data_IF_029435760298
#
_entry.id   IF_029435760298
#
_cell.length_a   1.000
_cell.length_b   1.000
_cell.length_c   1.000
_cell.angle_alpha   90.00
_cell.angle_beta   90.00
_cell.angle_gamma   90.00
#
_symmetry.space_group_name_H-M   'P 1'
#
loop_
_entity.id
_entity.type
_entity.pdbx_description
1 polymer ?
#
# COMPACT_ATOMS: atom_id res chain seq x y z
N UNK A 1 51.68 -0.96 57.08
CA UNK A 1 52.76 -0.74 56.32
C UNK A 1 51.24 -0.30 55.08
N UNK A 2 51.69 0.50 54.36
CA UNK A 2 50.50 1.18 53.48
C UNK A 2 50.88 0.51 52.36
N UNK A 3 49.78 -0.31 51.74
CA UNK A 3 49.27 0.00 50.29
C UNK A 3 47.96 0.18 50.01
N UNK A 4 47.72 1.29 49.44
CA UNK A 4 46.63 1.99 48.24
C UNK A 4 46.87 1.31 46.78
N UNK A 5 45.52 0.74 46.64
CA UNK A 5 45.24 0.27 45.31
C UNK A 5 44.29 0.67 44.08
N UNK A 6 44.61 1.82 43.22
CA UNK A 6 44.16 2.96 42.31
C UNK A 6 43.08 2.64 41.37
N UNK A 7 42.00 3.16 41.88
CA UNK A 7 40.67 3.06 41.39
C UNK A 7 40.83 4.11 39.74
N UNK A 8 40.72 3.27 38.53
CA UNK A 8 40.98 3.87 37.03
C UNK A 8 39.44 3.60 36.29
N UNK A 9 38.77 4.60 36.63
CA UNK A 9 37.77 5.10 36.03
C UNK A 9 38.14 5.60 34.50
N UNK A 10 37.30 4.91 33.40
CA UNK A 10 37.67 5.54 31.78
C UNK A 10 36.68 6.98 31.56
N UNK A 11 37.48 7.48 31.17
CA UNK A 11 37.18 8.71 30.67
C UNK A 11 36.58 8.92 29.81
N UNK A 12 34.63 9.06 29.24
CA UNK A 12 34.32 9.39 28.06
C UNK A 12 33.80 10.71 27.93
N UNK A 13 34.97 11.47 26.99
CA UNK A 13 35.37 12.56 26.40
C UNK A 13 35.75 12.87 25.37
N UNK A 14 34.65 12.40 24.17
CA UNK A 14 35.40 12.90 22.75
C UNK A 14 33.95 13.32 22.23
N UNK A 15 33.81 15.23 22.25
CA UNK A 15 32.82 15.74 21.89
C UNK A 15 33.12 15.13 20.01
N UNK A 16 32.32 15.44 18.99
CA UNK A 16 32.40 16.81 17.81
C UNK A 16 31.68 16.07 16.69
N UNK A 17 31.30 16.35 15.71
CA UNK A 17 30.96 17.74 15.46
C UNK A 17 29.57 18.24 14.77
N UNK A 18 29.19 19.23 15.30
CA UNK A 18 28.19 20.31 15.05
C UNK A 18 28.24 20.08 13.32
N UNK A 19 26.81 19.82 12.50
CA UNK A 19 27.03 19.93 11.04
C UNK A 19 26.02 21.54 11.09
N UNK A 20 27.01 22.24 10.58
CA UNK A 20 25.88 23.49 10.21
C UNK A 20 25.17 22.87 8.79
N UNK A 21 23.62 23.25 8.35
CA UNK A 21 23.34 23.16 7.51
C UNK A 21 22.88 24.75 7.12
N UNK A 22 22.54 25.71 6.92
CA UNK A 22 22.61 27.16 6.85
C UNK A 22 22.10 27.28 5.00
N UNK A 23 20.60 27.48 5.16
CA UNK A 23 20.13 28.09 3.54
C UNK A 23 20.68 27.35 2.89
N UNK A 24 19.14 27.40 1.95
CA UNK A 24 18.99 27.73 0.58
C UNK A 24 17.48 27.61 0.55
N UNK A 25 17.24 29.44 0.52
CA UNK A 25 15.80 29.88 0.01
C UNK A 25 15.71 29.66 -1.41
N UNK A 26 14.96 29.02 -1.98
CA UNK A 26 14.49 28.48 -3.74
C UNK A 26 13.26 28.58 -3.65
N UNK A 27 12.47 29.74 -4.31
CA UNK A 27 11.02 30.32 -4.71
C UNK A 27 11.17 29.69 -6.02
N UNK A 28 10.23 28.76 -6.32
CA UNK A 28 10.08 29.17 -7.58
C UNK A 28 8.49 28.08 -7.49
N UNK A 29 7.41 29.55 -7.98
CA UNK A 29 5.85 28.91 -7.70
C UNK A 29 5.92 27.82 -9.16
N UNK A 30 4.93 26.98 -9.13
CA UNK A 30 3.79 27.04 -10.84
C UNK A 30 2.61 26.63 -10.07
N UNK A 31 1.93 27.59 -10.37
CA UNK A 31 0.60 27.32 -10.40
C UNK A 31 -0.17 26.50 -12.15
N UNK A 32 -0.75 25.30 -11.77
CA UNK A 32 -1.13 24.74 -12.74
C UNK A 32 -2.59 24.08 -12.46
N UNK A 33 -3.24 24.52 -13.18
CA UNK A 33 -4.34 24.18 -13.28
C UNK A 33 -5.40 23.05 -13.00
N UNK A 34 -6.53 22.61 -12.35
CA UNK A 34 -7.44 21.60 -12.79
C UNK A 34 -8.00 21.46 -13.99
N UNK A 35 -7.60 20.24 -14.61
CA UNK A 35 -9.37 19.75 -15.49
C UNK A 35 -9.89 18.75 -15.30
N UNK A 36 -11.08 18.64 -13.97
CA UNK A 36 -11.86 17.60 -14.36
C UNK A 36 -12.96 17.21 -15.65
N UNK A 37 -12.23 16.00 -16.44
CA UNK A 37 -13.09 15.55 -17.34
C UNK A 37 -14.20 15.05 -16.72
N UNK A 38 -15.66 15.97 -16.72
CA UNK A 38 -16.49 15.10 -17.11
C UNK A 38 -16.82 14.80 -18.43
N UNK A 39 -16.92 13.58 -18.87
CA UNK A 39 -17.39 13.13 -19.67
C UNK A 39 -18.78 12.73 -19.52
N UNK A 40 -20.06 13.21 -20.38
CA UNK A 40 -21.47 13.41 -20.19
C UNK A 40 -21.61 12.69 -21.76
N UNK A 41 -21.90 11.45 -21.92
CA UNK A 41 -22.94 11.52 -23.21
C UNK A 41 -24.27 10.38 -22.65
N UNK A 42 -25.37 11.02 -22.88
CA UNK A 42 -26.25 11.55 -23.35
C UNK A 42 -26.26 10.95 -24.85
N UNK A 43 -27.40 9.70 -24.73
CA UNK A 43 -28.15 9.61 -25.66
C UNK A 43 -28.86 8.09 -25.76
N UNK A 44 -30.09 7.41 -25.74
CA UNK A 44 -30.58 6.22 -25.50
C UNK A 44 -32.35 6.53 -25.46
N UNK A 45 -32.58 7.21 -25.92
CA UNK A 45 -34.22 7.62 -26.18
C UNK A 45 -35.28 6.02 -26.38
N UNK A 46 -35.62 5.30 -25.47
CA UNK A 46 -36.55 4.18 -26.47
C UNK A 46 -37.61 3.87 -25.02
N UNK A 47 -38.92 4.70 -25.59
CA UNK A 47 -40.16 4.76 -24.75
C UNK A 47 -40.09 2.82 -24.28
N UNK A 48 -41.06 3.25 -23.48
CA UNK A 48 -42.21 1.96 -22.97
C UNK A 48 -43.02 2.60 -21.72
N UNK A 49 -44.37 2.94 -21.81
CA UNK A 49 -45.21 3.41 -20.89
C UNK A 49 -45.84 2.40 -19.94
N UNK A 50 -46.22 2.41 -18.79
CA UNK A 50 -46.66 1.43 -18.28
C UNK A 50 -47.04 2.14 -16.69
N UNK A 51 -48.11 1.68 -16.20
CA UNK A 51 -49.19 2.81 -15.01
C UNK A 51 -48.33 3.22 -14.03
N UNK A 52 -48.96 4.44 -13.23
CA UNK A 52 -48.60 4.96 -11.54
C UNK A 52 -50.05 3.92 -11.33
N UNK A 53 -49.26 3.38 -9.92
CA UNK A 53 -50.26 3.29 -9.02
C UNK A 53 -49.27 3.61 -7.69
N UNK A 54 -49.66 4.84 -6.91
CA UNK A 54 -49.06 4.97 -5.68
C UNK A 54 -49.20 4.13 -4.83
N UNK A 55 -48.32 4.24 -3.88
CA UNK A 55 -48.73 3.76 -2.46
C UNK A 55 -47.65 4.23 -1.68
N UNK A 56 -47.77 5.36 -0.53
CA UNK A 56 -47.10 6.14 0.02
C UNK A 56 -45.76 5.44 1.01
N UNK A 57 -44.74 6.06 1.30
CA UNK A 57 -44.48 4.84 2.60
C UNK A 57 -42.46 5.51 2.34
N UNK A 58 -42.48 6.61 3.08
CA UNK A 58 -41.03 6.83 3.14
C UNK A 58 -40.79 6.15 5.14
N UNK A 59 -39.61 5.24 5.32
CA UNK A 59 -38.78 6.20 6.09
C UNK A 59 -37.52 5.82 5.56
N UNK A 60 -36.85 7.04 6.23
CA UNK A 60 -35.38 6.74 6.16
C UNK A 60 -34.50 5.55 6.55
N UNK A 61 -33.31 5.33 5.57
CA UNK A 61 -32.56 4.54 5.27
C UNK A 61 -31.73 5.07 4.87
N UNK A 62 -30.44 4.98 5.70
CA UNK A 62 -29.09 6.27 6.25
C UNK A 62 -28.53 6.15 4.84
N UNK A 63 -27.70 7.09 3.95
CA UNK A 63 -26.67 6.98 3.11
C UNK A 63 -25.84 5.92 2.95
N UNK A 64 -26.45 4.72 2.74
CA UNK A 64 -25.00 4.24 1.87
C UNK A 64 -24.53 5.12 1.25
N UNK A 65 -23.20 5.18 1.20
CA UNK A 65 -22.21 6.39 0.54
C UNK A 65 -22.32 5.43 -0.39
N UNK A 66 -22.31 5.73 -1.87
CA UNK A 66 -22.25 4.81 -2.82
C UNK A 66 -20.85 4.06 -3.42
N UNK A 67 -20.70 3.26 -2.60
CA UNK A 67 -19.19 2.74 -3.57
C UNK A 67 -19.87 2.03 -4.77
N UNK A 68 -19.68 3.52 -5.98
CA UNK A 68 -19.15 3.13 -7.41
C UNK A 68 -19.42 2.13 -7.20
N UNK A 69 -20.15 1.43 -8.48
CA UNK A 69 -20.26 -0.12 -8.44
C UNK A 69 -18.94 -0.72 -9.57
N UNK A 70 -17.91 -0.53 -9.48
CA UNK A 70 -16.61 -1.11 -10.33
C UNK A 70 -17.01 -2.81 -10.09
N UNK A 71 -17.11 -3.64 -11.02
CA UNK A 71 -17.36 -4.71 -11.00
C UNK A 71 -16.06 -5.46 -10.32
N UNK A 72 -16.06 -6.10 -9.32
CA UNK A 72 -15.43 -6.91 -8.50
C UNK A 72 -14.20 -7.11 -9.83
N UNK A 73 -13.18 -7.84 -9.57
CA UNK A 73 -12.16 -8.50 -10.71
C UNK A 73 -12.51 -9.57 -10.61
N UNK A 74 -11.84 -10.48 -11.25
CA UNK A 74 -11.88 -12.15 -11.44
C UNK A 74 -10.99 -12.51 -10.16
N UNK A 75 -11.14 -13.23 -9.39
CA UNK A 75 -9.91 -14.01 -8.50
C UNK A 75 -9.09 -14.44 -8.84
N UNK A 76 -8.66 -14.71 -10.29
CA UNK A 76 -7.63 -15.45 -10.53
C UNK A 76 -6.76 -13.90 -10.99
N UNK A 77 -7.43 -12.23 -11.75
CA UNK A 77 -6.54 -11.22 -11.79
C UNK A 77 -6.50 -10.68 -10.17
N UNK A 78 -6.89 -10.95 -8.91
CA UNK A 78 -6.97 -10.35 -7.65
C UNK A 78 -5.54 -11.04 -6.97
N UNK A 79 -5.25 -12.18 -7.49
CA UNK A 79 -4.59 -13.26 -7.09
C UNK A 79 -2.95 -12.51 -7.65
N UNK A 80 -3.19 -12.63 -9.05
CA UNK A 80 -2.22 -11.98 -9.29
C UNK A 80 -1.38 -10.88 -9.08
N UNK A 81 -2.23 -9.95 -8.98
CA UNK A 81 -1.89 -8.73 -8.42
C UNK A 81 -0.95 -8.51 -6.97
N UNK A 82 -1.62 -9.41 -6.45
CA UNK A 82 -1.13 -9.64 -4.88
C UNK A 82 0.07 -10.21 -5.35
N UNK A 83 0.35 -11.13 -6.13
CA UNK A 83 2.26 -12.19 -5.99
C UNK A 83 2.78 -11.11 -6.41
N UNK A 84 2.51 -9.96 -7.63
CA UNK A 84 2.69 -8.90 -8.31
C UNK A 84 3.24 -7.83 -7.72
N UNK A 85 2.73 -7.50 -6.50
CA UNK A 85 2.55 -6.72 -5.54
C UNK A 85 3.50 -7.20 -3.92
N UNK A 86 3.16 -8.51 -4.04
CA UNK A 86 4.54 -8.92 -2.98
C UNK A 86 5.96 -9.08 -3.42
N UNK A 87 5.98 -9.31 -5.05
CA UNK A 87 7.05 -9.40 -5.39
C UNK A 87 8.01 -8.31 -5.61
N UNK A 88 7.21 -7.00 -5.89
CA UNK A 88 8.00 -5.65 -6.06
C UNK A 88 8.02 -5.22 -4.14
N UNK A 89 6.93 -5.69 -3.13
CA UNK A 89 7.58 -5.14 -2.05
C UNK A 89 8.76 -5.99 -1.46
N UNK A 90 9.21 -7.53 -2.11
CA UNK A 90 10.23 -7.96 -1.47
C UNK A 90 11.73 -7.59 -1.56
N UNK A 91 11.62 -6.39 -2.42
CA UNK A 91 12.98 -5.59 -2.85
C UNK A 91 12.48 -4.37 -2.38
N UNK A 92 11.99 -3.80 -1.62
CA UNK A 92 11.49 -2.16 -1.22
C UNK A 92 10.32 -2.00 -0.50
N UNK A 93 11.11 -1.31 0.77
CA UNK A 93 12.57 -0.36 0.91
C UNK A 93 13.52 -0.79 1.38
N UNK A 94 13.68 -2.32 1.91
CA UNK A 94 14.32 -3.23 2.71
C UNK A 94 14.33 -4.46 2.27
N UNK A 95 15.55 -4.94 1.77
CA UNK A 95 15.07 -6.84 0.97
C UNK A 95 15.13 -7.37 1.83
N UNK A 96 13.79 -8.41 1.69
CA UNK A 96 13.07 -9.00 2.63
C UNK A 96 14.13 -10.52 3.14
N UNK A 97 15.54 -10.08 3.79
CA UNK A 97 15.95 -11.37 4.11
C UNK A 97 16.05 -12.44 4.05
N UNK A 98 16.45 -13.23 4.15
CA UNK A 98 16.30 -14.73 4.77
C UNK A 98 15.72 -15.28 5.93
N UNK A 99 14.70 -15.40 6.09
CA UNK A 99 14.61 -15.56 7.82
C UNK A 99 14.77 -17.04 7.94
N UNK A 100 15.54 -17.47 7.87
CA UNK A 100 16.19 -18.98 7.63
C UNK A 100 15.80 -19.54 6.20
N UNK A 101 15.04 -18.96 5.73
CA UNK A 101 14.41 -19.28 4.37
C UNK A 101 15.75 -19.22 3.30
N UNK A 102 15.81 -20.45 2.34
CA UNK A 102 16.73 -21.01 1.31
C UNK A 102 16.46 -19.58 -0.15
N UNK A 103 14.95 -19.60 -0.63
CA UNK A 103 14.70 -19.05 -1.06
C UNK A 103 14.42 -17.09 -1.34
N UNK A 104 15.50 -16.46 -2.28
CA UNK A 104 15.35 -15.02 -2.00
C UNK A 104 13.58 -14.29 -2.14
N UNK A 105 13.47 -12.89 -1.41
CA UNK A 105 11.84 -12.73 -0.70
C UNK A 105 10.65 -12.93 -2.10
N UNK A 106 11.60 -11.66 -3.32
CA UNK A 106 10.72 -12.09 -4.36
C UNK A 106 10.39 -13.32 -4.90
N UNK A 107 11.02 -14.43 -4.50
CA UNK A 107 10.95 -15.89 -5.54
C UNK A 107 9.71 -16.53 -4.20
N UNK A 108 9.99 -16.27 -3.19
CA UNK A 108 8.87 -16.52 -2.07
C UNK A 108 7.09 -16.05 -2.35
N UNK A 109 6.91 -15.41 -3.11
CA UNK A 109 5.95 -14.97 -3.65
C UNK A 109 5.13 -15.59 -4.67
N UNK A 110 4.61 -16.86 -4.01
CA UNK A 110 3.81 -17.98 -4.92
C UNK A 110 2.60 -18.06 -4.82
N UNK A 111 1.93 -19.09 -5.69
CA UNK A 111 0.59 -18.95 -6.06
C UNK A 111 -0.04 -20.24 -4.03
N UNK A 112 1.36 -21.17 -3.82
CA UNK A 112 1.28 -22.01 -2.86
C UNK A 112 1.11 -21.22 -1.41
N UNK A 113 1.92 -19.98 -1.06
CA UNK A 113 2.32 -19.66 -0.02
C UNK A 113 0.96 -18.66 -0.07
N UNK A 114 0.55 -17.64 -1.55
CA UNK A 114 -0.68 -17.16 -0.96
C UNK A 114 -2.37 -17.58 -0.71
N UNK A 115 -2.19 -18.79 -1.15
CA UNK A 115 -2.86 -19.44 -0.41
C UNK A 115 -3.33 -20.46 1.13
N UNK A 116 -1.72 -20.36 1.56
CA UNK A 116 -1.73 -20.47 2.70
C UNK A 116 -1.77 -19.01 3.74
N UNK A 117 -1.64 -18.13 3.30
CA UNK A 117 -2.00 -17.05 3.78
C UNK A 117 -3.13 -16.38 4.13
N UNK A 118 -4.26 -16.50 2.62
CA UNK A 118 -5.43 -16.62 2.93
C UNK A 118 -6.16 -17.07 3.91
N UNK A 119 -5.90 -18.55 4.39
CA UNK A 119 -6.34 -19.28 5.22
C UNK A 119 -6.16 -19.15 6.37
N UNK A 120 -5.88 -18.16 7.17
CA UNK A 120 -5.24 -17.50 8.06
C UNK A 120 -6.23 -16.66 7.89
N UNK A 121 -6.67 -15.80 7.30
CA UNK A 121 -7.77 -14.63 7.29
C UNK A 121 -8.87 -14.83 7.63
N UNK A 122 -9.68 -14.42 8.69
CA UNK A 122 -10.93 -14.18 9.08
C UNK A 122 -11.46 -13.33 7.19
N UNK A 123 -12.65 -13.95 7.19
CA UNK A 123 -13.64 -13.33 5.59
C UNK A 123 -13.48 -12.09 5.55
N UNK A 124 -14.18 -11.82 6.60
CA UNK A 124 -14.43 -9.76 6.39
C UNK A 124 -12.64 -9.01 5.58
N UNK A 125 -11.85 -9.42 6.56
CA UNK A 125 -10.30 -9.29 6.33
C UNK A 125 -9.88 -9.45 4.94
N UNK A 126 -10.14 -10.79 4.62
CA UNK A 126 -9.70 -11.17 3.32
C UNK A 126 -10.87 -10.65 2.21
N UNK A 127 -11.89 -10.16 2.19
CA UNK A 127 -13.46 -9.34 1.06
C UNK A 127 -12.15 -7.64 1.31
N UNK A 128 -11.58 -7.48 2.39
CA UNK A 128 -10.91 -5.73 2.47
C UNK A 128 -9.76 -6.31 1.54
N UNK A 129 -9.06 -7.25 1.84
CA UNK A 129 -7.60 -7.35 1.03
C UNK A 129 -8.20 -7.54 -0.25
N UNK A 130 -8.95 -8.08 -0.87
CA UNK A 130 -9.58 -8.06 -2.20
C UNK A 130 -10.03 -6.74 -2.89
N UNK A 131 -10.77 -5.77 -2.42
CA UNK A 131 -11.37 -4.66 -2.47
C UNK A 131 -9.63 -3.94 -2.57
N UNK A 132 -9.09 -3.66 -2.04
CA UNK A 132 -7.59 -3.23 -2.22
C UNK A 132 -7.17 -3.83 -3.52
N UNK A 133 -7.38 -4.83 -3.79
CA UNK A 133 -6.68 -5.59 -5.18
C UNK A 133 -7.36 -5.13 -5.97
N UNK A 134 -9.19 -4.91 -6.28
CA UNK A 134 -9.70 -4.41 -7.04
C UNK A 134 -9.16 -2.89 -7.06
N UNK A 135 -8.76 -2.10 -6.58
CA UNK A 135 -8.60 -0.60 -6.18
C UNK A 135 -7.32 -0.48 -7.47
N UNK A 136 -6.46 -1.19 -6.84
CA UNK A 136 -5.19 -1.45 -7.64
C UNK A 136 -5.16 -1.54 -9.30
N UNK A 137 -5.96 -2.47 -9.65
CA UNK A 137 -6.58 -3.25 -10.71
C UNK A 137 -7.15 -1.86 -11.59
N UNK A 138 -8.05 -1.50 -10.89
CA UNK A 138 -8.79 -0.53 -11.78
C UNK A 138 -7.90 0.97 -11.65
N UNK A 139 -6.87 1.00 -11.28
CA UNK A 139 -6.00 1.92 -11.77
C UNK A 139 -4.68 1.55 -12.80
N UNK A 140 -5.21 0.51 -13.32
CA UNK A 140 -4.48 0.01 -14.43
C UNK A 140 -3.19 -0.81 -13.93
N UNK A 141 -3.02 -1.23 -12.84
CA UNK A 141 -1.54 -1.19 -12.42
C UNK A 141 -1.05 -2.83 -12.76
N UNK A 142 -2.16 -3.93 -12.98
CA UNK A 142 -1.66 -5.25 -13.40
C UNK A 142 -1.00 -5.19 -14.39
N UNK A 143 0.22 -5.81 -14.47
CA UNK A 143 1.26 -5.98 -15.56
C UNK A 143 2.31 -4.42 -15.89
N UNK A 144 1.63 -3.45 -14.50
CA UNK A 144 2.57 -2.44 -14.88
C UNK A 144 4.27 -2.60 -14.60
N UNK A 145 5.15 -1.83 -14.89
CA UNK A 145 6.40 -1.73 -14.77
C UNK A 145 6.02 -1.59 -12.95
N UNK A 146 7.84 -2.10 -13.09
CA UNK A 146 7.67 -1.94 -11.36
C UNK A 146 7.79 -0.75 -10.43
N UNK A 147 8.53 0.54 -11.21
CA UNK A 147 8.35 1.54 -10.76
C UNK A 147 7.05 1.85 -10.62
N UNK A 148 6.58 1.79 -11.84
CA UNK A 148 5.21 2.51 -11.89
C UNK A 148 4.06 1.82 -11.08
N UNK A 149 4.53 0.67 -10.99
CA UNK A 149 3.69 -0.26 -9.92
C UNK A 149 3.67 0.74 -8.56
N UNK A 150 4.95 0.94 -7.60
CA UNK A 150 5.14 1.17 -6.48
C UNK A 150 5.10 2.90 -6.58
N UNK A 151 5.02 3.80 -7.50
CA UNK A 151 4.69 4.79 -7.38
C UNK A 151 3.41 5.16 -7.66
N UNK A 152 2.62 3.91 -8.19
CA UNK A 152 0.62 4.11 -8.20
C UNK A 152 0.14 3.54 -6.54
N UNK A 153 0.63 2.77 -5.91
CA UNK A 153 0.91 2.51 -5.08
C UNK A 153 0.85 3.79 -4.01
N UNK A 154 1.74 4.33 -3.97
CA UNK A 154 2.28 5.34 -3.35
C UNK A 154 0.72 6.67 -3.34
N UNK A 155 0.14 7.07 -4.64
CA UNK A 155 -0.30 7.65 -4.58
C UNK A 155 -1.71 6.98 -4.52
N UNK A 156 -1.79 5.87 -4.42
CA UNK A 156 -3.51 5.57 -3.58
C UNK A 156 -3.15 5.66 -2.18
N UNK A 157 -2.54 5.12 -1.59
CA UNK A 157 -1.52 5.13 -0.13
C UNK A 157 -2.07 6.78 0.22
N UNK A 158 -1.81 8.00 -0.79
CA UNK A 158 -1.36 9.37 -0.29
C UNK A 158 -2.77 9.62 -0.41
N UNK A 159 -3.70 9.12 -1.27
CA UNK A 159 -5.16 9.40 -1.56
C UNK A 159 -6.47 8.76 -0.83
N UNK A 160 -6.16 7.73 -0.99
CA UNK A 160 -7.25 6.62 0.08
C UNK A 160 -7.98 7.75 1.08
N UNK A 161 -9.17 7.50 1.19
CA UNK A 161 -10.00 7.41 2.61
C UNK A 161 -10.09 6.49 3.29
N UNK A 162 -10.46 6.63 4.55
CA UNK A 162 -10.32 5.78 5.53
C UNK A 162 -10.92 4.33 5.03
N UNK A 163 -11.16 4.21 4.70
CA UNK A 163 -11.88 2.45 3.98
C UNK A 163 -10.82 2.10 3.19
N UNK A 164 -10.69 3.31 2.45
CA UNK A 164 -10.10 2.39 0.82
C UNK A 164 -7.99 2.28 1.70
N UNK A 165 -8.03 2.87 2.45
CA UNK A 165 -6.50 2.96 3.38
C UNK A 165 -7.02 1.51 4.25
N UNK A 166 -7.07 1.10 4.86
CA UNK A 166 -7.99 -0.09 5.21
C UNK A 166 -7.78 -1.16 4.95
N UNK A 167 -8.37 -1.32 3.55
CA UNK A 167 -8.49 -2.21 2.24
C UNK A 167 -7.39 -2.54 1.82
N UNK A 168 -6.73 -1.02 1.17
CA UNK A 168 -4.91 -1.49 0.92
C UNK A 168 -4.15 -2.46 2.04
N UNK A 169 -4.60 -1.73 3.78
CA UNK A 169 -3.89 -2.11 4.39
C UNK A 169 -3.92 -4.14 4.38
N UNK A 170 -4.83 -4.25 4.50
CA UNK A 170 -5.07 -5.82 4.34
C UNK A 170 -4.80 -6.22 3.17
N UNK A 171 -4.48 -5.43 1.93
CA UNK A 171 -3.88 -6.39 0.79
C UNK A 171 -2.95 -6.23 1.29
N UNK A 172 -1.85 -5.11 1.86
CA UNK A 172 -0.38 -5.82 1.74
C UNK A 172 0.13 -6.43 2.69
N UNK A 173 -0.76 -6.40 3.88
CA UNK A 173 -0.28 -7.43 4.83
C UNK A 173 -0.69 -8.75 4.68
N UNK A 174 -1.60 -9.06 3.99
CA UNK A 174 -1.45 -10.57 3.05
C UNK A 174 -0.37 -10.57 2.00
N UNK A 175 0.30 -9.67 1.06
CA UNK A 175 1.23 -9.51 0.93
C UNK A 175 2.67 -10.04 1.39
N UNK A 176 2.41 -9.29 2.42
CA UNK A 176 4.40 -9.61 3.15
C UNK A 176 3.70 -11.00 4.03
N UNK A 177 2.81 -11.67 4.42
CA UNK A 177 2.43 -12.69 5.00
C UNK A 177 2.43 -13.94 3.93
N UNK A 178 2.47 -13.83 2.73
CA UNK A 178 2.55 -14.39 1.46
C UNK A 178 4.35 -14.36 1.65
N UNK A 179 4.92 -13.69 1.53
CA UNK A 179 6.63 -13.52 1.40
C UNK A 179 7.04 -14.24 2.78
N UNK A 180 6.68 -14.21 3.83
CA UNK A 180 7.35 -14.95 5.17
C UNK A 180 6.04 -15.75 6.07
N UNK A 181 5.64 -16.70 6.36
CA UNK A 181 4.70 -17.59 7.02
C UNK A 181 4.97 -16.97 8.59
N UNK A 182 5.89 -16.07 8.71
CA UNK A 182 6.09 -15.22 10.58
C UNK A 182 5.22 -14.48 10.51
N UNK A 183 4.91 -13.55 9.44
CA UNK A 183 3.84 -12.41 9.44
C UNK A 183 2.33 -12.68 9.77
N UNK A 184 1.78 -12.22 10.38
CA UNK A 184 0.60 -12.35 10.58
C UNK A 184 0.09 -11.36 9.45
N UNK A 185 -1.26 -12.17 8.62
CA UNK A 185 -1.73 -11.03 7.59
C UNK A 185 -2.98 -10.42 8.86
N UNK A 186 -3.29 -10.28 9.61
CA UNK A 186 -4.23 -10.03 10.58
C UNK A 186 -3.44 -8.70 11.26
N UNK A 187 -1.74 -8.43 11.19
CA UNK A 187 -1.36 -7.61 11.56
C UNK A 187 -0.96 -6.80 10.60
N UNK A 188 -1.30 -5.03 10.83
CA UNK A 188 -1.22 -4.23 9.89
C UNK A 188 0.08 -3.34 9.96
N UNK A 189 0.88 -3.40 11.01
CA UNK A 189 1.93 -3.64 11.70
C UNK A 189 3.07 -2.75 10.21
N UNK A 190 3.69 -3.64 9.58
CA UNK A 190 4.56 -3.92 8.54
C UNK A 190 3.96 -3.40 7.10
N UNK A 191 2.90 -3.53 6.56
CA UNK A 191 2.27 -2.88 5.95
C UNK A 191 1.46 -1.22 6.04
N UNK A 192 1.65 -0.92 6.97
CA UNK A 192 1.51 0.52 7.79
C UNK A 192 2.65 1.35 7.62
N UNK A 193 4.09 0.83 7.96
CA UNK A 193 5.45 1.01 7.58
C UNK A 193 5.72 1.00 6.16
N UNK A 194 5.11 0.04 5.16
CA UNK A 194 5.40 0.29 4.16
C UNK A 194 4.95 1.15 3.12
N UNK A 195 3.65 1.08 3.22
CA UNK A 195 2.72 2.38 2.50
C UNK A 195 2.85 3.96 2.83
N UNK A 196 3.41 3.82 4.39
CA UNK A 196 3.89 5.53 5.41
C UNK A 196 4.47 5.35 3.99
N UNK A 197 5.96 4.73 3.58
CA UNK A 197 7.51 5.45 3.17
C UNK A 197 6.87 5.34 1.76
N UNK A 198 6.17 4.96 0.96
CA UNK A 198 5.74 4.80 -0.06
C UNK A 198 4.88 6.49 -0.16
N UNK A 199 3.97 6.50 0.68
CA UNK A 199 3.12 7.86 0.66
C UNK A 199 4.23 9.10 1.04
N UNK A 200 4.93 9.28 1.79
CA UNK A 200 5.74 10.07 2.08
C UNK A 200 7.20 10.21 0.78
N UNK A 201 7.14 9.44 0.40
CA UNK A 201 8.41 9.26 -1.04
C UNK A 201 7.39 10.13 -2.31
N UNK A 202 6.50 9.98 -2.49
CA UNK A 202 5.43 10.65 -3.58
C UNK A 202 4.52 11.72 -2.72
N UNK A 203 4.64 12.51 -1.73
CA UNK A 203 4.45 13.83 -1.49
C UNK A 203 5.29 14.29 -1.23
N UNK A 204 6.95 14.19 -1.60
CA UNK A 204 7.87 14.44 -1.81
C UNK A 204 8.54 14.55 -3.30
N UNK A 205 7.18 14.02 -3.98
CA UNK A 205 7.90 14.26 -5.52
C UNK A 205 8.90 13.22 -6.19
N UNK A 206 9.47 12.51 -5.21
CA UNK A 206 10.52 10.99 -4.97
C UNK A 206 10.03 10.25 -5.61
N UNK A 207 10.70 9.26 -6.68
CA UNK A 207 10.39 7.84 -7.41
C UNK A 207 10.39 6.60 -6.42
N UNK A 208 10.53 5.98 -5.87
CA UNK A 208 11.15 4.81 -5.51
C UNK A 208 12.11 3.86 -6.50
N UNK A 209 13.48 3.96 -5.58
CA UNK A 209 14.50 3.15 -6.68
C UNK A 209 14.62 2.36 -6.12
N UNK A 210 14.61 1.07 -7.17
CA UNK A 210 15.03 -0.29 -6.30
C UNK A 210 16.39 -0.65 -6.12
N UNK A 211 16.93 -1.02 -5.17
CA UNK A 211 18.01 -1.51 -4.12
C UNK A 211 18.87 -2.07 -5.37
N UNK A 212 20.15 -1.85 -5.55
CA UNK A 212 20.74 -2.40 -6.75
C UNK A 212 21.03 -3.78 -5.68
N UNK A 213 21.43 -4.81 -6.64
CA UNK A 213 22.04 -6.24 -6.06
C UNK A 213 23.21 -5.78 -4.99
N UNK A 214 23.37 -6.31 -4.05
CA UNK A 214 25.02 -5.82 -3.74
C UNK A 214 25.72 -6.85 -4.33
N UNK A 215 26.48 -6.74 -5.06
CA UNK A 215 28.00 -7.41 -5.99
C UNK A 215 28.74 -8.14 -4.90
#
# INVERSE_FOLDING_TARGET
MTSAENTARPDYGKRSPQVSRRGFLGKTAVAGSVTAVTATMLGGSGSAQADPTAAAGAPDAGASGGRSGAAAAPLSRRREMLLQVARVGAVYPVEFRGFGESAEGAERATPARLRAAERRLDPERLARAWAGADALIALGLLGAAQGRMLAGIGRQAAQADADGKRDLLAFVALGVATLSPHFDPADDHVAEIWLGGLSDLQRRGRQPQPIPPLN
#
